data_IF_076403775753
#
_entry.id   IF_076403775753
#
_cell.length_a   1.000
_cell.length_b   1.000
_cell.length_c   1.000
_cell.angle_alpha   90.00
_cell.angle_beta   90.00
_cell.angle_gamma   90.00
#
_symmetry.space_group_name_H-M   'P 1'
#
loop_
_entity.id
_entity.type
_entity.pdbx_description
1 polymer ?
#
# COMPACT_ATOMS: atom_id res chain seq x y z
N UNK A 1 20.76 -5.68 -3.91
CA UNK A 1 19.64 -4.41 -3.56
C UNK A 1 20.62 -3.25 -4.30
N UNK A 2 19.48 -2.36 -5.24
CA UNK A 2 20.52 -1.21 -6.36
C UNK A 2 19.67 0.01 -5.82
N UNK A 3 19.85 0.92 -5.93
CA UNK A 3 19.32 1.96 -6.06
C UNK A 3 18.18 2.21 -7.00
N UNK A 4 17.16 2.91 -6.39
CA UNK A 4 15.67 2.95 -6.77
C UNK A 4 14.71 1.74 -6.13
N UNK A 5 15.40 0.88 -5.93
CA UNK A 5 14.05 -0.25 -5.14
C UNK A 5 13.73 0.50 -3.91
N UNK A 6 12.77 0.24 -3.51
CA UNK A 6 11.66 0.80 -2.55
C UNK A 6 11.60 -0.83 -1.51
N UNK A 7 12.07 -0.43 -0.48
CA UNK A 7 12.74 -1.21 0.82
C UNK A 7 11.66 -0.96 2.21
N UNK A 8 11.13 -2.36 2.79
CA UNK A 8 10.78 -1.87 4.49
C UNK A 8 11.70 -2.47 4.95
N UNK A 9 12.19 -1.85 6.30
CA UNK A 9 12.56 -1.71 7.61
C UNK A 9 12.88 -1.50 9.00
N UNK A 10 13.17 -1.49 9.61
CA UNK A 10 12.78 -1.18 11.26
C UNK A 10 13.88 0.13 11.43
N UNK A 11 12.75 0.82 12.18
CA UNK A 11 13.60 2.18 12.39
C UNK A 11 12.84 2.37 14.00
N UNK A 12 13.46 2.65 14.93
CA UNK A 12 12.95 2.74 15.96
C UNK A 12 11.71 2.17 16.68
N UNK A 13 11.40 0.89 16.18
CA UNK A 13 10.12 0.02 16.57
C UNK A 13 9.08 0.90 15.41
N UNK A 14 9.16 1.43 14.21
CA UNK A 14 8.26 1.79 13.01
C UNK A 14 8.65 1.25 12.09
N UNK A 15 8.17 0.55 11.71
CA UNK A 15 7.84 0.30 10.22
C UNK A 15 8.43 0.91 8.88
N UNK A 16 9.35 1.48 8.23
CA UNK A 16 9.66 2.81 7.65
C UNK A 16 9.29 1.96 6.19
N UNK A 17 9.40 2.30 5.15
CA UNK A 17 9.07 2.10 3.46
C UNK A 17 9.92 3.32 2.47
N UNK A 18 11.05 3.22 2.24
CA UNK A 18 11.27 4.05 1.47
C UNK A 18 12.37 3.62 0.56
N UNK A 19 13.20 4.76 -0.64
CA UNK A 19 13.45 4.23 -1.74
C UNK A 19 14.97 4.48 -1.35
N UNK A 20 15.89 3.12 -1.77
CA UNK A 20 17.37 3.14 -1.51
C UNK A 20 17.85 4.22 -2.87
N UNK A 21 18.42 5.15 -2.36
CA UNK A 21 19.19 6.29 -3.11
C UNK A 21 20.53 6.03 -3.27
N UNK A 22 21.43 5.10 -2.27
CA UNK A 22 22.79 4.85 -2.03
C UNK A 22 22.99 3.44 -1.92
N UNK A 23 23.93 2.74 -2.40
CA UNK A 23 24.24 1.05 -1.97
C UNK A 23 25.94 1.61 -1.43
N UNK A 24 26.01 1.37 -0.03
CA UNK A 24 27.27 0.90 0.38
C UNK A 24 27.61 -0.45 0.83
N UNK A 25 28.95 -0.69 0.91
CA UNK A 25 29.11 -2.54 1.30
C UNK A 25 28.65 -2.68 1.90
N UNK A 26 27.91 -2.46 3.06
CA UNK A 26 27.43 -3.17 4.26
C UNK A 26 25.75 -2.21 4.62
N UNK A 27 25.73 -1.41 4.25
CA UNK A 27 24.29 -0.40 4.17
C UNK A 27 23.72 0.20 3.19
N UNK A 28 22.49 0.60 3.48
CA UNK A 28 21.96 1.10 1.89
C UNK A 28 21.69 2.67 2.95
N UNK A 29 21.34 3.31 2.19
CA UNK A 29 21.19 5.16 2.51
C UNK A 29 19.57 5.12 1.80
N UNK A 30 18.58 5.63 2.39
CA UNK A 30 17.17 5.86 2.14
C UNK A 30 16.58 7.50 1.97
N UNK A 31 15.90 7.50 0.95
CA UNK A 31 14.90 8.18 1.05
C UNK A 31 13.74 8.39 1.15
N UNK A 32 12.30 9.07 1.84
CA UNK A 32 11.14 8.81 1.52
C UNK A 32 10.61 10.16 -0.01
N UNK A 33 10.05 9.04 -0.82
CA UNK A 33 10.01 10.28 -2.07
C UNK A 33 9.34 11.21 -2.04
N UNK A 34 8.46 11.94 -0.78
CA UNK A 34 8.19 12.88 -0.51
C UNK A 34 9.15 13.76 0.43
N UNK A 35 9.96 13.30 0.58
CA UNK A 35 11.07 14.01 1.38
C UNK A 35 12.40 14.80 0.75
N UNK A 36 12.55 16.10 1.21
CA UNK A 36 13.67 16.45 0.17
C UNK A 36 15.14 16.22 0.53
N UNK A 37 14.97 15.55 2.05
CA UNK A 37 16.09 15.23 2.54
C UNK A 37 16.55 13.74 2.75
N UNK A 38 17.70 13.13 2.58
CA UNK A 38 17.84 11.89 3.03
C UNK A 38 17.51 11.66 4.25
N UNK A 39 17.43 10.01 4.55
CA UNK A 39 17.42 9.38 5.89
C UNK A 39 18.55 9.74 6.86
N UNK A 40 18.61 9.90 7.85
CA UNK A 40 19.95 9.50 8.73
C UNK A 40 20.30 8.40 9.48
N UNK A 41 19.76 7.62 9.25
CA UNK A 41 19.99 6.63 9.43
C UNK A 41 19.88 5.36 8.72
N UNK A 42 21.24 4.53 8.77
CA UNK A 42 21.35 3.59 7.08
C UNK A 42 20.27 2.25 7.84
N UNK A 43 20.53 1.98 6.43
CA UNK A 43 19.81 0.68 6.68
C UNK A 43 20.63 -0.44 6.61
N UNK A 44 20.74 -1.36 7.76
CA UNK A 44 21.67 -2.74 7.53
C UNK A 44 21.17 -3.98 7.39
N UNK A 45 21.68 -4.91 7.18
CA UNK A 45 21.19 -6.46 7.05
C UNK A 45 20.63 -7.01 8.45
N UNK A 46 20.57 -5.97 9.63
CA UNK A 46 19.92 -6.28 10.86
C UNK A 46 18.58 -5.42 11.22
N UNK A 47 18.50 -4.59 10.50
CA UNK A 47 16.65 -3.42 10.41
C UNK A 47 16.13 -3.77 8.93
N UNK A 48 17.20 -4.53 7.71
CA UNK A 48 16.19 -4.89 6.70
C UNK A 48 14.87 -5.66 7.08
N UNK A 49 13.64 -5.37 6.12
CA UNK A 49 12.85 -6.52 6.55
C UNK A 49 12.54 -7.11 4.90
N UNK A 50 12.27 -6.19 3.84
CA UNK A 50 12.15 -6.17 2.81
C UNK A 50 11.69 -5.45 1.07
N UNK A 51 11.65 -6.36 0.03
CA UNK A 51 11.79 -5.70 -0.95
C UNK A 51 10.04 -5.66 -1.28
N UNK A 52 9.88 -4.28 -1.90
CA UNK A 52 8.98 -3.73 -2.69
C UNK A 52 8.96 -4.63 -3.54
N UNK A 53 7.22 -5.47 -4.52
CA UNK A 53 7.26 -6.35 -5.00
C UNK A 53 6.22 -5.91 -6.21
N UNK A 54 5.01 -5.47 -5.55
CA UNK A 54 3.64 -5.03 -6.52
C UNK A 54 3.16 -4.13 -5.66
N UNK A 55 2.01 -3.45 -6.49
CA UNK A 55 1.19 -2.85 -5.73
C UNK A 55 0.11 -2.69 -7.09
N UNK A 56 -0.88 -2.72 -6.14
CA UNK A 56 -2.47 -2.29 -7.04
C UNK A 56 -2.62 -1.32 -6.97
N UNK A 57 -2.63 -0.40 -8.34
CA UNK A 57 -2.36 0.90 -8.86
C UNK A 57 -4.15 1.87 -8.71
N UNK A 58 -4.29 2.47 -7.83
CA UNK A 58 -5.39 2.58 -7.96
C UNK A 58 -6.57 2.53 -7.34
N UNK A 59 -6.10 1.01 -6.78
CA UNK A 59 -7.22 0.29 -5.47
C UNK A 59 -8.03 1.55 -4.23
N UNK A 60 -6.92 2.45 -3.86
CA UNK A 60 -7.02 3.61 -2.67
C UNK A 60 -8.62 4.25 -3.74
N UNK A 61 -8.32 4.71 -4.73
CA UNK A 61 -9.00 5.57 -5.24
C UNK A 61 -10.32 4.99 -5.49
N UNK A 62 -10.71 3.21 -6.15
CA UNK A 62 -11.75 2.33 -6.28
C UNK A 62 -13.02 2.51 -4.79
N UNK A 63 -11.82 2.30 -3.62
CA UNK A 63 -12.31 2.07 -2.58
C UNK A 63 -13.10 3.47 -2.43
N UNK A 64 -12.56 4.50 -2.66
CA UNK A 64 -13.16 5.95 -1.82
C UNK A 64 -14.05 6.00 -3.02
N UNK A 65 -14.43 5.94 -4.40
CA UNK A 65 -15.62 5.72 -5.17
C UNK A 65 -16.87 4.74 -4.87
N UNK A 66 -16.43 3.62 -4.12
CA UNK A 66 -17.02 2.99 -3.55
C UNK A 66 -17.85 3.27 -2.02
N UNK A 67 -17.42 4.10 -1.83
CA UNK A 67 -17.66 4.95 -0.74
C UNK A 67 -18.45 6.39 -1.00
N UNK A 68 -18.98 6.36 -2.12
CA UNK A 68 -19.81 7.59 -2.75
C UNK A 68 -21.24 7.09 -2.53
N UNK A 69 -22.06 8.25 -1.77
CA UNK A 69 -23.11 8.06 -1.15
C UNK A 69 -24.17 7.23 -2.15
N UNK A 70 -24.11 7.75 -3.54
CA UNK A 70 -24.71 7.11 -4.95
C UNK A 70 -24.14 6.27 -5.11
N UNK A 71 -23.06 5.80 -5.60
CA UNK A 71 -22.84 4.68 -5.56
C UNK A 71 -23.05 3.47 -4.90
N UNK A 72 -22.66 3.95 -3.05
CA UNK A 72 -23.08 2.39 -2.48
C UNK A 72 -24.43 2.44 -2.14
N UNK A 73 -25.25 3.60 -2.06
CA UNK A 73 -27.10 2.92 -2.14
C UNK A 73 -27.19 2.23 -3.48
N UNK A 74 -26.46 2.26 -4.69
CA UNK A 74 -27.27 1.70 -5.79
C UNK A 74 -26.51 0.29 -5.72
N UNK A 75 -25.10 0.06 -5.10
CA UNK A 75 -24.80 -1.53 -4.91
C UNK A 75 -25.49 -1.74 -4.05
N UNK A 76 -25.81 -1.30 -2.72
CA UNK A 76 -27.26 -1.90 -1.76
C UNK A 76 -28.38 -2.20 -2.51
N UNK A 77 -29.22 -1.35 -3.15
CA UNK A 77 -30.30 -1.70 -3.83
C UNK A 77 -29.82 -2.61 -4.61
N UNK A 78 -29.30 -2.70 -5.50
CA UNK A 78 -28.90 -3.83 -6.45
C UNK A 78 -28.82 -5.26 -5.46
N UNK A 79 -28.09 -5.21 -4.49
CA UNK A 79 -28.05 -6.47 -3.27
C UNK A 79 -29.37 -7.01 -3.26
N UNK A 80 -30.23 -5.87 -2.23
CA UNK A 80 -31.33 -6.10 -2.31
C UNK A 80 -32.47 -6.86 -3.16
N UNK A 81 -32.53 -5.86 -4.07
CA UNK A 81 -33.33 -6.74 -5.01
C UNK A 81 -33.04 -8.22 -5.58
N UNK A 82 -31.59 -8.26 -5.47
CA UNK A 82 -31.39 -9.75 -5.97
C UNK A 82 -31.75 -10.79 -4.87
N UNK A 83 -31.51 -9.91 -3.73
CA UNK A 83 -32.11 -10.99 -2.66
C UNK A 83 -33.66 -10.93 -2.87
N UNK A 84 -34.36 -10.28 -2.60
CA UNK A 84 -35.76 -10.33 -3.22
C UNK A 84 -36.55 -11.11 -4.13
N UNK A 85 -35.37 -11.05 -5.64
CA UNK A 85 -36.17 -11.82 -6.65
C UNK A 85 -35.50 -13.44 -5.69
N UNK A 86 -34.83 -13.88 -5.70
CA UNK A 86 -34.19 -14.98 -4.85
C UNK A 86 -35.51 -15.23 -3.91
N UNK A 87 -35.44 -14.61 -3.02
CA UNK A 87 -36.55 -14.96 -2.08
C UNK A 87 -38.16 -15.43 -2.63
N UNK A 88 -38.03 -14.24 -4.40
CA UNK A 88 -39.39 -14.47 -4.80
C UNK A 88 -39.67 -15.74 -5.40
N UNK A 89 -38.24 -15.84 -5.90
CA UNK A 89 -38.68 -16.97 -7.14
C UNK A 89 -37.55 -18.45 -6.53
N UNK A 90 -37.25 -18.48 -5.30
CA UNK A 90 -37.28 -19.82 -4.91
C UNK A 90 -38.29 -20.23 -4.62
N UNK A 91 -39.08 -21.22 -5.91
CA UNK A 91 -40.10 -22.20 -5.94
C UNK A 91 -39.81 -22.95 -6.15
#
# INVERSE_FOLDING_TARGET
MQKGNIISFYQEHTLVTHRVIERNRDYLQTRGDQNNVNDLIAVTKANYLGKYQFRIKQLGRFLLWMQDPLVYSLIMAAIALRIAVLLLFKK
#
